data_IF_444714855938
#
_entry.id   IF_444714855938
#
_cell.length_a   1.000
_cell.length_b   1.000
_cell.length_c   1.000
_cell.angle_alpha   90.00
_cell.angle_beta   90.00
_cell.angle_gamma   90.00
#
_symmetry.space_group_name_H-M   'P 1'
#
loop_
_entity.id
_entity.type
_entity.pdbx_description
1 polymer ?
#
# COMPACT_ATOMS: atom_id res chain seq x y z
N UNK A 1 59.08 18.53 20.81
CA UNK A 1 57.75 18.08 19.63
C UNK A 1 58.08 17.15 19.04
N UNK A 2 57.32 15.85 19.01
CA UNK A 2 58.00 14.98 17.94
C UNK A 2 56.14 13.94 18.05
N UNK A 3 55.69 14.13 16.66
CA UNK A 3 54.52 13.07 16.58
C UNK A 3 55.04 11.72 16.57
N UNK A 4 53.61 10.56 17.06
CA UNK A 4 54.46 8.97 16.66
C UNK A 4 53.04 8.98 15.39
N UNK A 5 53.88 8.21 14.29
CA UNK A 5 53.52 7.88 13.13
C UNK A 5 52.80 5.86 13.64
N UNK A 6 51.83 5.64 13.04
CA UNK A 6 51.65 3.96 13.34
C UNK A 6 52.37 3.20 12.61
N UNK A 7 52.76 2.25 12.89
CA UNK A 7 53.26 0.94 12.36
C UNK A 7 52.39 0.02 12.62
N UNK A 8 52.03 -0.67 12.07
CA UNK A 8 51.22 -2.00 11.93
C UNK A 8 52.20 -3.10 12.05
N UNK A 9 51.72 -4.00 12.40
CA UNK A 9 51.83 -5.55 12.28
C UNK A 9 53.24 -6.01 13.26
N UNK A 10 53.14 -7.72 14.35
CA UNK A 10 53.61 -8.32 14.28
C UNK A 10 52.70 -9.60 14.23
N UNK A 11 52.60 -11.08 13.71
CA UNK A 11 51.39 -11.76 14.16
C UNK A 11 51.84 -13.19 15.11
N UNK A 12 51.12 -13.14 16.26
CA UNK A 12 50.85 -14.00 17.27
C UNK A 12 51.03 -15.30 16.66
N UNK A 13 52.05 -16.47 16.69
CA UNK A 13 52.12 -17.71 16.59
C UNK A 13 51.03 -18.61 17.11
N UNK A 14 50.87 -19.49 15.98
CA UNK A 14 49.56 -20.77 16.65
C UNK A 14 50.66 -21.81 17.77
N UNK A 15 50.41 -22.64 18.24
CA UNK A 15 51.05 -24.35 18.10
C UNK A 15 49.72 -25.15 17.65
N UNK A 16 50.36 -25.72 16.67
CA UNK A 16 49.36 -27.02 15.61
C UNK A 16 50.14 -28.30 16.87
N UNK A 17 48.84 -29.03 17.26
CA UNK A 17 49.01 -30.37 17.44
C UNK A 17 47.47 -31.04 17.61
N UNK A 18 46.97 -31.69 16.74
CA UNK A 18 46.45 -33.34 16.75
C UNK A 18 45.32 -33.11 17.52
N UNK A 19 44.29 -33.78 17.35
CA UNK A 19 43.66 -35.07 16.32
C UNK A 19 42.05 -35.09 16.56
N UNK A 20 41.08 -36.00 16.09
CA UNK A 20 40.88 -36.17 14.62
C UNK A 20 39.38 -36.09 14.60
N UNK A 21 38.68 -36.05 12.97
CA UNK A 21 37.58 -36.92 12.58
C UNK A 21 36.20 -36.22 13.36
N UNK A 22 35.67 -35.95 12.20
CA UNK A 22 34.07 -35.83 12.10
C UNK A 22 33.18 -35.17 13.17
N UNK A 23 32.81 -34.00 12.70
CA UNK A 23 31.38 -33.50 12.19
C UNK A 23 31.41 -32.18 12.31
N UNK A 24 30.43 -32.12 11.24
CA UNK A 24 29.67 -30.60 11.03
C UNK A 24 30.50 -29.99 10.60
N UNK A 25 30.76 -29.06 9.38
CA UNK A 25 30.56 -27.94 8.73
C UNK A 25 29.50 -27.44 8.70
N UNK A 26 29.07 -26.85 9.99
CA UNK A 26 28.27 -25.78 10.13
C UNK A 26 28.81 -24.36 9.68
N UNK A 27 28.23 -24.60 8.27
CA UNK A 27 27.48 -23.10 7.35
C UNK A 27 27.13 -22.44 8.32
N UNK A 28 27.35 -21.66 9.60
CA UNK A 28 26.22 -20.41 10.22
C UNK A 28 26.07 -19.55 8.91
N UNK A 29 24.71 -19.63 8.76
CA UNK A 29 23.88 -18.72 7.97
C UNK A 29 23.80 -17.50 8.93
N UNK A 30 25.29 -16.54 8.99
CA UNK A 30 24.64 -15.66 9.72
C UNK A 30 22.75 -14.55 8.94
N UNK A 31 22.22 -15.22 9.59
CA UNK A 31 20.86 -14.39 9.37
C UNK A 31 21.31 -12.69 9.68
N UNK A 32 21.54 -11.48 8.92
CA UNK A 32 21.45 -10.51 9.14
C UNK A 32 20.23 -10.14 9.68
N UNK A 33 20.35 -9.80 10.82
CA UNK A 33 19.17 -9.02 11.79
C UNK A 33 18.16 -9.11 11.11
N UNK A 34 18.31 -8.36 10.00
CA UNK A 34 17.30 -7.90 9.19
C UNK A 34 15.96 -9.05 8.74
N UNK A 35 16.62 -10.03 8.72
CA UNK A 35 15.75 -11.58 7.92
C UNK A 35 14.96 -12.36 9.50
N UNK A 36 14.87 -12.20 10.52
CA UNK A 36 14.41 -12.34 11.66
C UNK A 36 12.69 -12.35 11.56
N UNK A 37 12.41 -10.94 10.02
CA UNK A 37 11.14 -9.93 9.95
C UNK A 37 10.77 -10.71 8.86
N UNK A 38 11.37 -11.94 8.19
CA UNK A 38 11.19 -12.48 7.04
C UNK A 38 9.46 -13.21 7.18
N UNK A 39 9.48 -13.91 7.86
CA UNK A 39 8.17 -14.63 8.02
C UNK A 39 7.12 -13.98 8.14
N UNK A 40 7.30 -12.78 8.26
CA UNK A 40 5.95 -11.76 8.80
C UNK A 40 5.90 -10.65 7.53
N UNK A 41 7.19 -10.26 6.85
CA UNK A 41 7.30 -10.09 5.38
C UNK A 41 6.21 -10.85 4.50
N UNK A 42 6.88 -12.14 4.41
CA UNK A 42 6.43 -13.27 3.83
C UNK A 42 5.24 -13.43 3.84
N UNK A 43 4.62 -13.22 5.00
CA UNK A 43 3.46 -13.36 5.37
C UNK A 43 2.42 -12.07 4.76
N UNK A 44 2.84 -11.35 4.48
CA UNK A 44 2.59 -9.41 4.41
C UNK A 44 2.87 -9.62 2.45
N UNK A 45 3.50 -10.68 1.80
CA UNK A 45 4.34 -10.63 0.59
C UNK A 45 2.57 -11.57 -0.13
N UNK A 46 2.22 -12.64 0.72
CA UNK A 46 0.94 -13.09 0.25
C UNK A 46 -0.35 -12.12 0.91
N UNK A 47 -0.17 -10.61 0.99
CA UNK A 47 -0.65 -9.80 0.64
C UNK A 47 -1.13 -10.11 -0.62
N UNK A 48 -2.56 -9.29 -0.70
CA UNK A 48 -3.00 -9.20 -2.27
C UNK A 48 -2.40 -8.03 -2.73
N UNK A 49 -1.50 -8.87 -4.14
CA UNK A 49 -0.70 -8.38 -4.88
C UNK A 49 -1.54 -6.43 -5.65
N UNK A 50 -2.85 -6.24 -5.42
CA UNK A 50 -3.47 -5.46 -5.63
C UNK A 50 -3.20 -3.79 -4.11
N UNK A 51 -3.57 -5.01 -3.70
CA UNK A 51 -3.34 -3.71 -2.17
C UNK A 51 -1.77 -3.55 -2.09
N UNK A 52 -0.67 -4.17 -2.30
CA UNK A 52 0.32 -4.10 -2.78
C UNK A 52 0.36 -3.03 -3.70
N UNK A 53 0.37 -2.96 -5.15
CA UNK A 53 0.43 -2.09 -6.24
C UNK A 53 -0.58 -0.60 -5.69
N UNK A 54 -1.73 -0.40 -4.68
CA UNK A 54 -2.26 0.31 -4.31
C UNK A 54 -1.06 0.74 -2.92
N UNK A 55 -0.29 0.33 -2.50
CA UNK A 55 0.64 0.96 -1.47
C UNK A 55 1.92 1.50 -1.79
N UNK A 56 2.08 1.15 -3.08
CA UNK A 56 3.42 1.82 -3.77
C UNK A 56 2.68 2.97 -4.39
N UNK A 57 1.81 3.06 -4.84
CA UNK A 57 1.02 4.18 -5.17
C UNK A 57 1.25 4.99 -4.53
N UNK A 58 0.24 4.92 -3.08
CA UNK A 58 0.55 5.57 -2.17
C UNK A 58 2.04 6.30 -1.89
N UNK A 59 2.87 4.57 -2.04
CA UNK A 59 4.34 5.51 -1.30
C UNK A 59 5.07 6.76 -2.26
N UNK A 60 4.48 6.31 -3.60
CA UNK A 60 4.93 7.58 -4.64
C UNK A 60 4.33 9.10 -4.13
N UNK A 61 3.13 8.89 -3.81
CA UNK A 61 2.02 10.20 -3.14
C UNK A 61 3.08 10.85 -1.79
N UNK A 62 3.74 9.59 -0.88
CA UNK A 62 4.39 10.23 0.21
C UNK A 62 5.65 10.68 0.22
N UNK A 63 6.14 10.05 -0.62
CA UNK A 63 7.65 10.10 -0.92
C UNK A 63 8.40 11.23 -1.67
N UNK A 64 7.66 11.68 -2.16
CA UNK A 64 8.44 12.52 -3.10
C UNK A 64 8.62 14.21 -2.97
N UNK A 65 9.48 14.98 -3.61
CA UNK A 65 9.71 16.42 -3.00
C UNK A 65 8.93 16.79 -4.36
N UNK A 66 8.16 16.20 -5.27
CA UNK A 66 7.62 16.19 -6.56
C UNK A 66 5.97 15.80 -6.32
N UNK A 67 5.65 15.69 -5.16
CA UNK A 67 4.26 15.03 -4.99
C UNK A 67 3.06 15.28 -5.35
N UNK A 68 3.54 16.83 -5.43
CA UNK A 68 2.38 18.17 -6.59
C UNK A 68 2.19 17.41 -7.85
N UNK A 69 3.43 16.88 -8.73
CA UNK A 69 3.28 16.91 -9.79
C UNK A 69 2.65 15.69 -10.35
N UNK A 70 2.77 14.42 -9.58
CA UNK A 70 2.48 13.34 -9.44
C UNK A 70 0.91 13.36 -8.86
N UNK A 71 0.12 14.20 -8.30
CA UNK A 71 -0.83 14.06 -7.92
C UNK A 71 -1.88 14.95 -9.20
N UNK A 72 -0.92 16.26 -9.88
CA UNK A 72 -1.61 16.54 -11.10
C UNK A 72 -1.85 15.74 -12.26
N UNK A 73 -0.85 14.57 -12.51
CA UNK A 73 -0.73 13.55 -13.58
C UNK A 73 -1.82 12.83 -13.25
N UNK A 74 -2.29 12.38 -11.91
CA UNK A 74 -3.22 11.52 -11.53
C UNK A 74 -4.48 12.30 -11.87
N UNK A 75 -4.31 13.12 -11.80
CA UNK A 75 -5.87 14.16 -11.95
C UNK A 75 -5.98 14.70 -13.51
N UNK A 76 -4.85 14.12 -14.30
CA UNK A 76 -4.96 15.12 -15.66
C UNK A 76 -5.69 13.90 -17.09
N UNK A 77 -5.00 12.55 -16.43
CA UNK A 77 -5.27 11.61 -17.35
C UNK A 77 -5.72 10.39 -17.32
N UNK A 78 -7.17 10.26 -17.17
CA UNK A 78 -8.30 9.56 -16.72
C UNK A 78 -7.64 8.06 -15.92
N UNK A 79 -6.53 8.27 -15.39
CA UNK A 79 -5.76 7.41 -14.60
C UNK A 79 -6.58 6.55 -13.40
N UNK A 80 -7.30 7.75 -12.72
CA UNK A 80 -7.88 7.16 -11.36
C UNK A 80 -9.47 6.01 -11.79
N UNK A 81 -10.03 6.29 -13.53
CA UNK A 81 -10.99 5.63 -14.33
C UNK A 81 -10.21 4.60 -14.70
N UNK A 82 -8.87 4.33 -15.43
CA UNK A 82 -8.32 3.69 -15.79
C UNK A 82 -7.84 2.11 -14.65
N UNK A 83 -7.48 2.90 -13.30
CA UNK A 83 -7.40 2.02 -11.79
C UNK A 83 -8.80 1.59 -11.91
N UNK A 84 -9.75 2.15 -11.42
CA UNK A 84 -10.92 1.16 -11.07
C UNK A 84 -11.23 0.32 -12.21
N UNK A 85 -11.39 0.03 -14.08
CA UNK A 85 -11.45 -0.62 -14.19
C UNK A 85 -10.76 -1.81 -14.43
N UNK A 86 -9.48 -1.64 -14.17
CA UNK A 86 -8.25 -2.69 -13.56
C UNK A 86 -8.73 -3.69 -12.71
N UNK A 87 -9.15 -2.61 -11.29
CA UNK A 87 -9.94 -3.18 -9.96
C UNK A 87 -11.34 -4.19 -10.20
N UNK A 88 -12.03 -3.14 -11.34
CA UNK A 88 -13.51 -4.37 -11.01
C UNK A 88 -13.41 -5.34 -11.77
N UNK A 89 -12.45 -5.18 -12.63
CA UNK A 89 -12.01 -6.79 -13.31
C UNK A 89 -11.51 -7.89 -12.49
N UNK A 90 -11.13 -7.77 -11.60
CA UNK A 90 -10.17 -9.09 -10.83
C UNK A 90 -11.01 -9.63 -9.92
N UNK A 91 -10.75 -11.05 -9.79
CA UNK A 91 -11.37 -11.77 -9.06
C UNK A 91 -11.78 -11.54 -7.88
N UNK A 92 -13.14 -11.98 -7.07
CA UNK A 92 -13.69 -11.68 -5.91
C UNK A 92 -12.63 -12.31 -4.87
N UNK A 93 -11.39 -13.46 -5.43
CA UNK A 93 -10.21 -13.71 -4.40
C UNK A 93 -9.46 -12.86 -4.15
N UNK A 94 -9.33 -11.44 -4.69
CA UNK A 94 -8.68 -10.75 -4.05
C UNK A 94 -9.41 -8.96 -3.98
N UNK A 95 -10.46 -9.30 -3.34
CA UNK A 95 -11.13 -8.21 -2.72
C UNK A 95 -12.03 -8.26 -1.47
N UNK A 96 -10.56 -8.31 -0.84
CA UNK A 96 -10.12 -8.77 0.97
C UNK A 96 -9.53 -7.52 1.60
N UNK A 97 -10.12 -7.34 2.91
CA UNK A 97 -9.46 -5.77 3.58
C UNK A 97 -8.53 -5.34 3.66
N UNK A 98 -7.52 -6.03 3.18
CA UNK A 98 -6.06 -5.06 2.77
C UNK A 98 -6.04 -4.18 1.62
N UNK A 99 -7.21 -4.90 0.54
CA UNK A 99 -7.74 -3.94 -0.98
C UNK A 99 -8.02 -2.55 -0.48
N UNK A 100 -9.13 -2.95 0.92
CA UNK A 100 -9.92 -1.80 1.15
C UNK A 100 -8.76 -0.99 2.37
N UNK A 101 -8.02 -1.37 3.40
CA UNK A 101 -7.19 -0.43 3.77
C UNK A 101 -6.52 -0.31 2.84
N UNK A 102 -5.58 -0.50 1.82
CA UNK A 102 -4.60 0.29 0.94
C UNK A 102 -5.29 1.17 0.44
N UNK A 103 -6.69 1.09 -0.17
CA UNK A 103 -7.69 2.82 -0.62
C UNK A 103 -8.03 3.97 0.57
N UNK A 104 -8.16 3.14 1.63
CA UNK A 104 -7.92 4.05 2.85
C UNK A 104 -7.36 5.13 2.94
N UNK A 105 -5.55 4.11 3.41
CA UNK A 105 -4.54 4.92 3.50
C UNK A 105 -3.88 5.35 2.32
N UNK A 106 -4.55 5.54 1.13
CA UNK A 106 -4.24 6.21 -0.10
C UNK A 106 -4.56 7.81 0.46
N UNK A 107 -6.08 7.30 0.46
CA UNK A 107 -7.36 8.57 0.41
C UNK A 107 -6.75 9.61 1.90
N UNK A 108 -5.94 8.66 2.72
CA UNK A 108 -5.70 9.59 4.57
C UNK A 108 -4.22 10.10 4.02
N UNK A 109 -3.47 9.50 2.81
CA UNK A 109 -2.40 10.06 2.88
C UNK A 109 -2.52 11.32 1.86
N UNK A 110 -3.49 11.09 0.93
CA UNK A 110 -3.58 12.67 0.25
C UNK A 110 -4.17 13.78 0.69
N UNK A 111 -4.75 13.69 1.73
CA UNK A 111 -5.51 14.28 3.24
C UNK A 111 -4.23 15.19 3.60
N UNK A 112 -3.07 15.13 3.92
CA UNK A 112 -1.75 15.17 4.25
C UNK A 112 -0.86 16.01 3.39
N UNK A 113 -1.37 16.53 1.97
CA UNK A 113 -0.92 17.05 1.17
C UNK A 113 -1.14 18.94 1.16
N UNK A 114 -0.07 19.70 0.99
CA UNK A 114 -0.01 21.05 0.83
C UNK A 114 -0.80 21.30 -0.21
N UNK A 115 -1.40 20.77 -1.70
CA UNK A 115 -2.19 21.15 -2.96
C UNK A 115 -3.49 20.98 -2.37
N UNK A 116 -4.33 21.46 -1.65
CA UNK A 116 -5.70 21.27 -1.01
C UNK A 116 -6.60 21.33 -2.36
N UNK A 117 -6.69 22.04 -3.02
CA UNK A 117 -7.62 22.31 -4.23
C UNK A 117 -7.55 20.96 -5.29
N UNK A 118 -6.34 20.66 -5.81
CA UNK A 118 -6.34 19.78 -6.27
C UNK A 118 -6.22 18.26 -5.64
N UNK A 119 -6.03 18.18 -4.63
CA UNK A 119 -5.87 17.10 -3.71
C UNK A 119 -7.41 17.15 -3.46
N UNK A 120 -7.92 17.69 -3.29
CA UNK A 120 -9.82 17.56 -3.18
C UNK A 120 -10.66 16.79 -4.45
N UNK A 121 -9.87 17.79 -5.45
CA UNK A 121 -10.60 16.64 -6.46
C UNK A 121 -9.82 15.40 -6.99
N UNK A 122 -8.73 14.74 -6.60
CA UNK A 122 -7.99 13.23 -6.68
C UNK A 122 -9.05 12.74 -5.99
N UNK A 123 -9.01 13.13 -4.29
CA UNK A 123 -10.01 12.12 -3.17
C UNK A 123 -11.33 11.81 -3.66
N UNK A 124 -12.27 13.07 -4.32
CA UNK A 124 -13.55 13.15 -5.19
C UNK A 124 -13.27 12.01 -6.21
N UNK A 125 -12.32 12.00 -7.45
CA UNK A 125 -12.48 10.69 -7.94
C UNK A 125 -12.26 9.60 -7.15
N UNK A 126 -11.46 9.72 -6.90
CA UNK A 126 -10.86 8.14 -5.97
C UNK A 126 -12.18 7.61 -5.09
N UNK A 127 -12.67 8.49 -4.56
CA UNK A 127 -14.15 8.84 -3.78
C UNK A 127 -15.14 7.94 -4.93
N UNK A 128 -15.18 8.26 -5.93
CA UNK A 128 -16.40 8.23 -6.73
C UNK A 128 -16.15 6.53 -7.10
N UNK A 129 -14.70 6.72 -7.98
CA UNK A 129 -14.36 5.56 -8.94
C UNK A 129 -13.95 4.58 -7.89
N UNK A 130 -13.72 4.30 -7.06
CA UNK A 130 -13.25 3.25 -5.93
C UNK A 130 -13.89 2.65 -5.18
N UNK A 131 -14.55 3.97 -3.70
CA UNK A 131 -15.52 3.41 -3.02
C UNK A 131 -17.21 3.84 -3.54
N UNK A 132 -17.25 4.28 -4.44
CA UNK A 132 -18.65 4.26 -5.00
C UNK A 132 -18.94 3.19 -5.74
N UNK A 133 -17.72 2.14 -6.52
CA UNK A 133 -18.23 1.28 -7.27
C UNK A 133 -18.81 -0.13 -6.74
N UNK A 134 -20.48 0.11 -7.18
CA UNK A 134 -20.68 -1.12 -6.87
C UNK A 134 -20.47 -2.25 -7.09
N UNK A 135 -20.22 -2.58 -8.25
CA UNK A 135 -19.98 -3.57 -9.10
C UNK A 135 -18.93 -4.48 -8.21
N UNK A 136 -17.44 -3.69 -8.02
CA UNK A 136 -16.78 -4.09 -6.72
C UNK A 136 -16.64 -4.44 -5.68
N UNK A 137 -17.64 -3.51 -4.70
CA UNK A 137 -17.54 -4.44 -3.40
C UNK A 137 -18.50 -5.45 -2.86
N UNK A 138 -19.65 -5.22 -4.14
CA UNK A 138 -20.44 -6.34 -4.72
C UNK A 138 -20.34 -7.79 -4.47
N UNK A 139 -19.08 -7.98 -5.12
CA UNK A 139 -18.30 -9.43 -4.89
C UNK A 139 -16.90 -9.42 -3.87
N UNK A 140 -17.07 -8.35 -3.32
CA UNK A 140 -15.85 -8.92 -1.55
C UNK A 140 -16.92 -9.58 -0.67
N UNK A 141 -16.27 -10.45 -0.21
CA UNK A 141 -17.09 -10.84 1.55
C UNK A 141 -17.76 -10.16 2.41
N UNK A 142 -18.55 -10.54 3.03
CA UNK A 142 -19.41 -9.99 3.87
C UNK A 142 -18.66 -9.16 4.79
N UNK A 143 -18.11 -9.65 5.76
CA UNK A 143 -17.21 -8.79 6.95
C UNK A 143 -16.14 -7.46 5.98
N UNK A 144 -15.69 -7.62 4.65
CA UNK A 144 -15.06 -6.54 4.00
C UNK A 144 -15.93 -5.75 3.54
N UNK A 145 -17.33 -5.75 3.01
CA UNK A 145 -18.72 -5.16 2.74
C UNK A 145 -19.02 -4.26 3.56
N UNK A 146 -19.01 -4.61 4.99
CA UNK A 146 -19.98 -4.01 6.05
C UNK A 146 -18.59 -3.49 6.48
N UNK A 147 -17.14 -3.35 6.34
CA UNK A 147 -16.17 -2.50 6.44
C UNK A 147 -15.43 -1.35 5.88
N UNK A 148 -16.42 -1.61 4.79
CA UNK A 148 -16.15 -0.35 2.84
C UNK A 148 -17.40 0.49 3.83
N UNK A 149 -18.74 -0.05 4.12
CA UNK A 149 -19.84 0.66 4.46
C UNK A 149 -19.79 1.34 5.99
N UNK A 150 -18.67 1.08 6.72
CA UNK A 150 -18.33 1.85 7.73
C UNK A 150 -17.66 2.76 7.32
N UNK A 151 -16.55 2.97 6.16
CA UNK A 151 -15.47 3.69 5.91
C UNK A 151 -16.47 4.68 4.98
N UNK A 152 -16.80 4.36 4.06
CA UNK A 152 -17.66 5.39 3.22
C UNK A 152 -18.30 6.32 3.95
N UNK A 153 -18.86 5.88 5.14
CA UNK A 153 -19.93 6.46 5.74
C UNK A 153 -18.95 7.40 6.59
N UNK A 154 -17.89 7.53 7.10
CA UNK A 154 -16.70 8.32 7.69
C UNK A 154 -16.23 9.63 6.60
N UNK A 155 -16.08 8.88 5.56
CA UNK A 155 -15.90 9.96 4.73
C UNK A 155 -17.10 11.04 4.18
N UNK A 156 -18.58 10.03 4.14
CA UNK A 156 -19.54 10.75 3.46
C UNK A 156 -19.99 11.73 4.56
N UNK A 157 -19.81 11.71 6.26
CA UNK A 157 -20.54 12.25 7.16
C UNK A 157 -19.62 13.83 7.23
N UNK A 158 -18.67 14.21 6.61
CA UNK A 158 -17.59 15.22 6.32
C UNK A 158 -18.62 16.24 5.43
N UNK A 159 -18.79 15.83 4.02
CA UNK A 159 -19.67 16.55 3.27
C UNK A 159 -20.71 16.08 2.81
N UNK A 160 -22.03 15.65 3.43
CA UNK A 160 -23.06 15.14 3.41
C UNK A 160 -23.95 15.65 2.20
N UNK A 161 -24.09 16.96 2.05
CA UNK A 161 -24.68 17.71 0.85
C UNK A 161 -23.99 17.57 -0.84
N UNK A 162 -22.73 17.58 -0.81
CA UNK A 162 -21.89 17.30 -1.63
C UNK A 162 -21.87 16.08 -1.79
N UNK A 163 -21.70 15.30 -1.01
CA UNK A 163 -21.20 13.85 -1.81
C UNK A 163 -23.36 13.01 -2.26
N UNK A 164 -24.74 13.58 -1.98
CA UNK A 164 -25.85 13.00 -2.20
C UNK A 164 -25.87 13.89 -3.08
N UNK A 165 -25.85 15.06 -3.68
CA UNK A 165 -25.91 15.75 -4.58
C UNK A 165 -25.15 15.25 -5.81
N UNK A 166 -23.71 14.96 -5.61
CA UNK A 166 -22.66 14.40 -6.58
C UNK A 166 -22.75 13.32 -6.89
N UNK A 167 -23.08 12.11 -6.48
CA UNK A 167 -23.16 10.68 -6.64
C UNK A 167 -24.17 9.93 -6.32
N UNK A 168 -24.84 10.87 -5.16
CA UNK A 168 -25.90 9.59 -4.92
C UNK A 168 -27.10 9.42 -5.54
N UNK A 169 -27.39 9.87 -6.82
CA UNK A 169 -27.95 9.69 -7.91
C UNK A 169 -27.64 8.29 -8.63
N UNK A 170 -26.54 8.69 -9.13
CA UNK A 170 -24.97 7.62 -10.13
C UNK A 170 -25.38 6.17 -9.07
N UNK A 171 -24.56 6.33 -7.85
CA UNK A 171 -24.70 5.17 -7.38
C UNK A 171 -25.85 4.80 -7.03
N UNK A 172 -27.31 5.23 -6.69
CA UNK A 172 -28.26 4.16 -7.17
C UNK A 172 -29.13 3.56 -8.32
N UNK A 173 -28.54 4.44 -9.12
CA UNK A 173 -28.66 4.05 -10.38
C UNK A 173 -27.89 2.41 -10.79
N UNK A 174 -26.67 2.58 -10.13
CA UNK A 174 -25.67 1.85 -10.48
C UNK A 174 -26.06 0.62 -9.46
N UNK A 175 -26.70 0.85 -8.21
CA UNK A 175 -27.04 -0.21 -7.30
C UNK A 175 -28.24 -1.02 -7.89
N UNK A 176 -29.41 -0.28 -9.05
CA UNK A 176 -30.55 -0.46 -9.80
C UNK A 176 -30.22 -1.31 -10.75
N UNK A 177 -29.17 -1.17 -11.74
CA UNK A 177 -28.25 -1.71 -13.30
C UNK A 177 -27.90 -3.11 -12.77
N UNK A 178 -27.22 -2.95 -11.48
CA UNK A 178 -26.42 -4.61 -11.19
C UNK A 178 -27.82 -5.53 -10.95
N UNK A 179 -28.99 -5.43 -10.30
CA UNK A 179 -29.40 -6.37 -9.67
C UNK A 179 -31.30 -6.64 -10.27
N UNK A 180 -31.52 -5.03 -11.73
CA UNK A 180 -32.57 -5.82 -12.27
C UNK A 180 -32.42 -5.52 -13.69
#
# INVERSE_FOLDING_TARGET
MNQPAIKLFSPIEAPLDTIPDSQNCDWIIVRRRSQRNNSYIDNRLQSNPCATILNLIRCIFSSSKYNSLHIEQMCRDYNVEILQKYLSSIPQCFIDQELLIAIQQIIECLKLCESISIVRTLINSLVQYLLLDFNLWNKAKINVRIMHIQYLTTIIKDDRKFFRHKFGVQYLLDCIKQHF
#
